data_IF_349450291001
#
_entry.id   IF_349450291001
#
_cell.length_a   1.000
_cell.length_b   1.000
_cell.length_c   1.000
_cell.angle_alpha   90.00
_cell.angle_beta   90.00
_cell.angle_gamma   90.00
#
_symmetry.space_group_name_H-M   'P 1'
#
loop_
_entity.id
_entity.type
_entity.pdbx_description
1 polymer ?
#
# COMPACT_ATOMS: atom_id res chain seq x y z
N UNK A 1 5.79 13.11 24.36
CA UNK A 1 4.94 14.14 23.45
C UNK A 1 3.96 13.67 22.35
N UNK A 2 2.81 14.40 22.39
CA UNK A 2 1.17 14.11 22.08
C UNK A 2 1.59 14.01 20.96
N UNK A 3 2.22 13.63 20.00
CA UNK A 3 1.27 13.92 18.22
C UNK A 3 0.00 14.12 18.11
N UNK A 4 -0.32 15.56 18.11
CA UNK A 4 -1.97 15.91 17.94
C UNK A 4 -2.02 15.63 16.54
N UNK A 5 -2.99 14.34 16.05
CA UNK A 5 -3.16 14.56 14.44
C UNK A 5 -4.91 15.17 14.17
N UNK A 6 -4.26 16.40 13.41
CA UNK A 6 -5.57 17.04 13.03
C UNK A 6 -6.27 16.46 12.17
N UNK A 7 -5.70 15.04 11.58
CA UNK A 7 -6.72 14.30 10.44
C UNK A 7 -6.09 13.46 9.94
N UNK A 8 -7.16 12.24 10.16
CA UNK A 8 -6.76 10.75 9.78
C UNK A 8 -5.52 10.40 8.47
N UNK A 9 -5.61 11.33 7.32
CA UNK A 9 -5.36 11.26 6.46
C UNK A 9 -3.33 11.90 6.98
N UNK A 10 -3.38 12.72 7.78
CA UNK A 10 -2.23 12.86 8.33
C UNK A 10 -1.37 11.74 8.99
N UNK A 11 -2.14 10.88 9.94
CA UNK A 11 -2.10 9.87 10.77
C UNK A 11 -1.43 8.78 9.61
N UNK A 12 -1.77 8.65 8.39
CA UNK A 12 -1.93 7.87 7.17
C UNK A 12 -0.53 8.15 6.73
N UNK A 13 0.14 9.19 6.42
CA UNK A 13 0.98 9.51 5.89
C UNK A 13 2.32 9.04 6.56
N UNK A 14 2.08 9.78 7.77
CA UNK A 14 3.15 9.72 9.01
C UNK A 14 3.72 7.77 8.82
N UNK A 15 2.32 7.38 8.56
CA UNK A 15 2.60 5.43 8.70
C UNK A 15 3.85 5.44 7.54
N UNK A 16 3.56 5.74 6.63
CA UNK A 16 4.03 5.63 5.15
C UNK A 16 5.65 6.18 5.02
N UNK A 17 5.43 7.03 5.77
CA UNK A 17 7.12 7.80 6.18
C UNK A 17 7.74 6.96 7.07
N UNK A 18 7.19 6.62 8.28
CA UNK A 18 7.85 5.51 9.32
C UNK A 18 7.99 4.49 8.15
N UNK A 19 7.57 3.58 7.29
CA UNK A 19 7.50 2.71 6.48
C UNK A 19 8.73 2.62 5.84
N UNK A 20 9.47 3.82 5.34
CA UNK A 20 10.22 3.87 5.15
C UNK A 20 11.46 3.22 5.12
N UNK A 21 11.58 3.35 6.16
CA UNK A 21 12.72 3.02 7.38
C UNK A 21 12.41 1.32 7.01
N UNK A 22 11.16 0.58 7.29
CA UNK A 22 10.82 -0.85 7.09
C UNK A 22 11.58 -1.55 6.04
N UNK A 23 11.20 -0.82 5.21
CA UNK A 23 10.63 -0.88 3.28
C UNK A 23 12.62 -1.30 3.20
N UNK A 24 13.08 -0.10 3.70
CA UNK A 24 15.01 -0.51 3.96
C UNK A 24 16.22 -0.87 4.49
N UNK A 25 15.40 -1.72 5.63
CA UNK A 25 15.27 -2.80 6.27
C UNK A 25 15.26 -4.07 5.34
N UNK A 26 13.72 -3.97 4.51
CA UNK A 26 13.81 -5.61 3.94
C UNK A 26 14.40 -5.42 2.48
N UNK A 27 14.76 -4.84 2.41
CA UNK A 27 16.23 -4.46 1.03
C UNK A 27 17.09 -5.20 1.40
N UNK A 28 17.61 -4.36 2.30
CA UNK A 28 19.06 -5.21 2.98
C UNK A 28 18.31 -6.21 3.08
N UNK A 29 17.46 -7.27 3.46
CA UNK A 29 17.48 -8.31 3.76
C UNK A 29 17.14 -9.34 2.49
N UNK A 30 16.23 -8.64 1.68
CA UNK A 30 15.77 -9.30 0.75
C UNK A 30 16.25 -9.48 -0.94
N UNK A 31 17.02 -7.94 -0.83
CA UNK A 31 17.39 -7.87 -1.98
C UNK A 31 16.48 -7.23 -3.28
N UNK A 32 16.57 -7.01 -4.15
CA UNK A 32 15.46 -6.35 -5.50
C UNK A 32 14.36 -6.88 -5.49
N UNK A 33 14.07 -7.93 -5.18
CA UNK A 33 12.51 -8.81 -5.47
C UNK A 33 11.48 -7.82 -4.88
N UNK A 34 12.19 -7.40 -3.47
CA UNK A 34 10.77 -6.30 -2.42
C UNK A 34 10.34 -5.71 -3.11
N UNK A 35 11.15 -4.75 -3.77
CA UNK A 35 10.74 -3.29 -4.31
C UNK A 35 10.20 -3.36 -5.27
N UNK A 36 10.29 -4.77 -6.11
CA UNK A 36 9.83 -4.78 -7.55
C UNK A 36 7.86 -5.94 -7.15
N UNK A 37 8.31 -6.25 -6.07
CA UNK A 37 7.10 -6.69 -5.36
C UNK A 37 5.85 -5.71 -4.97
N UNK A 38 6.48 -4.36 -4.00
CA UNK A 38 5.94 -3.43 -3.50
C UNK A 38 5.11 -2.39 -4.67
N UNK A 39 5.89 -2.51 -5.78
CA UNK A 39 5.35 -1.59 -7.16
C UNK A 39 4.35 -2.14 -7.68
N UNK A 40 4.60 -3.48 -7.69
CA UNK A 40 3.30 -4.11 -7.90
C UNK A 40 2.07 -3.96 -7.36
N UNK A 41 2.50 -4.54 -5.99
CA UNK A 41 0.86 -4.41 -5.10
C UNK A 41 0.84 -2.68 -5.02
N UNK A 42 0.99 -2.03 -5.22
CA UNK A 42 1.03 -0.58 -5.24
C UNK A 42 0.09 -0.35 -6.59
N UNK A 43 0.64 -0.62 -7.89
CA UNK A 43 -0.10 -0.36 -8.96
C UNK A 43 -1.50 -1.15 -8.87
N UNK A 44 -1.47 -2.32 -8.51
CA UNK A 44 -3.23 -3.53 -8.39
C UNK A 44 -3.74 -2.80 -7.26
N UNK A 45 -3.54 -2.19 -6.34
CA UNK A 45 -3.96 -1.67 -5.33
C UNK A 45 -4.58 -0.30 -6.06
N UNK A 46 -3.77 0.52 -6.59
CA UNK A 46 -4.45 1.63 -7.11
C UNK A 46 -5.82 1.50 -8.59
N UNK A 47 -5.24 0.30 -9.28
CA UNK A 47 -6.04 -0.05 -10.04
C UNK A 47 -7.29 -0.40 -9.32
N UNK A 48 -7.34 -0.91 -8.50
CA UNK A 48 -8.62 -2.03 -7.97
C UNK A 48 -9.49 -0.79 -7.03
N UNK A 49 -8.72 0.01 -6.34
CA UNK A 49 -9.58 1.27 -5.58
C UNK A 49 -10.40 1.73 -6.66
N UNK A 50 -9.48 2.63 -7.98
CA UNK A 50 -9.82 3.45 -8.80
C UNK A 50 -11.13 2.71 -9.91
N UNK A 51 -11.05 1.43 -10.32
CA UNK A 51 -11.98 0.97 -10.66
C UNK A 51 -13.25 0.62 -9.72
N UNK A 52 -12.91 0.62 -8.37
CA UNK A 52 -14.33 -0.16 -7.50
C UNK A 52 -14.87 1.27 -7.33
N UNK A 53 -13.80 2.20 -7.06
CA UNK A 53 -15.01 3.87 -7.21
C UNK A 53 -15.65 4.14 -8.19
N UNK A 54 -15.17 4.06 -9.10
CA UNK A 54 -15.39 4.50 -10.24
C UNK A 54 -17.23 3.76 -10.68
N UNK A 55 -17.21 2.13 -10.18
CA UNK A 55 -18.45 1.15 -10.23
C UNK A 55 -19.03 2.28 -8.94
N UNK A 56 -18.56 2.61 -7.80
CA UNK A 56 -19.64 2.99 -7.14
C UNK A 56 -20.02 4.45 -7.07
N UNK A 57 -19.62 4.81 -8.34
CA UNK A 57 -20.00 6.97 -8.43
C UNK A 57 -19.48 7.60 -7.34
N UNK A 58 -18.43 7.16 -6.62
CA UNK A 58 -17.59 8.19 -5.40
C UNK A 58 -16.58 8.73 -6.07
N UNK A 59 -16.22 9.74 -5.56
CA UNK A 59 -15.48 10.60 -5.97
C UNK A 59 -13.79 10.17 -5.80
N UNK A 60 -13.19 9.82 -6.88
CA UNK A 60 -11.90 9.09 -6.90
C UNK A 60 -10.60 10.24 -6.03
N UNK A 61 -10.53 11.29 -6.24
CA UNK A 61 -9.76 12.07 -5.43
C UNK A 61 -9.43 12.17 -4.34
N UNK A 62 -10.81 12.35 -3.33
CA UNK A 62 -10.32 12.26 -2.10
C UNK A 62 -10.26 10.70 -0.96
N UNK A 63 -10.30 9.64 -2.43
CA UNK A 63 -9.74 8.38 -1.88
C UNK A 63 -8.17 7.65 -1.94
N UNK A 64 -7.97 8.05 -2.56
CA UNK A 64 -6.56 8.03 -3.55
C UNK A 64 -5.98 9.04 -2.69
N UNK A 65 -6.38 10.17 -2.06
CA UNK A 65 -5.58 11.09 -1.06
C UNK A 65 -5.60 10.75 0.50
N UNK A 66 -6.20 9.61 0.22
CA UNK A 66 -6.22 9.15 2.25
C UNK A 66 -5.69 8.48 1.95
N UNK A 67 -4.46 7.65 1.42
CA UNK A 67 -3.19 6.83 1.48
C UNK A 67 -3.21 5.70 1.83
N UNK A 68 -4.41 5.32 2.15
CA UNK A 68 -5.04 3.78 2.76
C UNK A 68 -5.05 2.90 1.97
N UNK A 69 -5.43 2.91 0.59
CA UNK A 69 -4.64 1.57 -0.55
C UNK A 69 -2.99 1.53 -0.45
N UNK A 70 -2.33 2.65 -0.86
CA UNK A 70 -0.66 2.28 -0.73
C UNK A 70 -0.38 1.94 0.36
N UNK A 71 -0.98 2.20 1.70
CA UNK A 71 -0.61 1.95 3.18
C UNK A 71 -1.25 0.08 2.67
N UNK A 72 -1.71 -0.02 2.94
CA UNK A 72 -2.44 -1.47 2.88
C UNK A 72 -1.52 -2.56 1.92
N UNK A 73 -1.36 -2.25 1.02
CA UNK A 73 -0.52 -2.40 -0.32
C UNK A 73 0.78 -2.76 0.07
N UNK A 74 1.98 -1.79 0.74
CA UNK A 74 3.03 -1.82 1.06
C UNK A 74 3.51 -2.79 2.33
N UNK A 75 2.15 -3.13 3.41
CA UNK A 75 2.03 -3.78 4.73
C UNK A 75 1.62 -5.29 3.80
N UNK A 76 1.17 -5.59 3.03
CA UNK A 76 0.90 -6.81 2.24
C UNK A 76 1.93 -6.99 1.58
N UNK A 77 2.47 -6.20 0.72
CA UNK A 77 3.90 -6.91 -0.08
C UNK A 77 5.10 -7.16 1.04
N UNK A 78 5.39 -6.30 1.93
CA UNK A 78 6.60 -7.24 2.43
C UNK A 78 5.94 -8.13 3.86
N UNK A 79 4.59 -8.60 4.17
CA UNK A 79 4.15 -9.58 4.87
C UNK A 79 4.71 -10.78 3.97
N UNK A 80 4.48 -10.55 2.59
CA UNK A 80 4.70 -12.22 1.47
C UNK A 80 6.13 -11.72 1.19
N UNK A 81 6.88 -13.01 1.28
CA UNK A 81 8.30 -13.28 0.84
C UNK A 81 8.85 -13.19 -0.07
N UNK A 82 9.75 -12.44 -0.73
CA UNK A 82 10.61 -12.04 -1.74
C UNK A 82 10.41 -12.58 -2.87
N UNK A 83 10.79 -14.09 -2.19
CA UNK A 83 11.23 -15.12 -2.97
C UNK A 83 9.70 -15.64 -4.19
N UNK A 84 8.21 -15.53 -3.21
CA UNK A 84 7.03 -15.28 -3.82
C UNK A 84 7.14 -15.31 -5.34
N UNK A 85 6.60 -15.78 -5.90
CA UNK A 85 5.94 -15.64 -7.49
C UNK A 85 5.19 -14.25 -7.68
N UNK A 86 5.88 -13.37 -8.43
CA UNK A 86 5.04 -12.30 -8.56
C UNK A 86 3.78 -12.19 -9.02
N UNK A 87 2.78 -13.17 -9.26
CA UNK A 87 1.60 -13.39 -9.31
C UNK A 87 0.75 -13.50 -8.19
N UNK A 88 1.70 -13.53 -7.28
CA UNK A 88 0.53 -13.52 -5.51
C UNK A 88 0.10 -12.07 -5.30
N UNK A 89 1.00 -11.26 -5.78
CA UNK A 89 0.30 -9.83 -5.63
C UNK A 89 -1.42 -9.70 -6.24
N UNK A 90 -1.66 -10.33 -7.10
CA UNK A 90 -3.45 -10.10 -7.02
C UNK A 90 -3.82 -10.00 -6.01
N UNK A 91 -3.53 -11.01 -4.87
CA UNK A 91 -4.08 -10.75 -3.51
C UNK A 91 -4.43 -9.66 -2.97
N UNK A 92 -4.01 -8.38 -3.30
CA UNK A 92 -3.99 -7.36 -3.07
C UNK A 92 -5.30 -6.81 -3.63
N UNK A 93 -5.78 -7.03 -4.96
CA UNK A 93 -6.96 -6.62 -5.29
C UNK A 93 -8.34 -7.35 -4.44
N UNK A 94 -8.06 -8.31 -3.76
CA UNK A 94 -8.71 -8.86 -2.54
C UNK A 94 -8.81 -8.46 -1.59
N UNK A 95 -7.78 -7.59 -0.60
CA UNK A 95 -7.45 -6.78 0.59
C UNK A 95 -8.23 -5.34 0.17
N UNK A 96 -8.09 -4.98 -0.86
CA UNK A 96 -8.60 -3.68 -1.35
C UNK A 96 -10.15 -3.55 -1.88
N UNK A 97 -10.53 -4.99 -2.57
CA UNK A 97 -12.26 -5.08 -2.45
C UNK A 97 -12.88 -5.47 -0.95
N UNK A 98 -12.79 -5.95 0.17
CA UNK A 98 -13.21 -6.13 1.42
C UNK A 98 -13.07 -5.38 2.22
#
# INVERSE_FOLDING_TARGET
MTAVFSSTSQMMRQVIYALVLGISAAYAFFGWGIIVQIFLAVVVAIAVEATFLKIRKHPIKPAIADGSAILTAILLAISIPSIAPWWIVVGVSFAIIF
#
